data_IF_316578832002
#
_entry.id   IF_316578832002
#
_cell.length_a   1.000
_cell.length_b   1.000
_cell.length_c   1.000
_cell.angle_alpha   90.00
_cell.angle_beta   90.00
_cell.angle_gamma   90.00
#
_symmetry.space_group_name_H-M   'P 1'
#
loop_
_entity.id
_entity.type
_entity.pdbx_description
1 polymer ?
#
# COMPACT_ATOMS: atom_id res chain seq x y z
N UNK A 1 14.00 -11.21 8.36
CA UNK A 1 13.37 -9.87 7.38
C UNK A 1 12.08 -9.00 7.88
N UNK A 2 12.23 -7.83 8.71
CA UNK A 2 10.93 -7.31 9.02
C UNK A 2 10.26 -6.15 7.80
N UNK A 3 9.24 -6.17 7.52
CA UNK A 3 8.52 -5.16 6.66
C UNK A 3 8.06 -4.58 7.26
N UNK A 4 7.66 -3.38 7.49
CA UNK A 4 6.31 -2.77 7.48
C UNK A 4 5.89 -1.67 6.35
N UNK A 5 4.52 -2.17 6.16
CA UNK A 5 3.49 -1.80 5.57
C UNK A 5 2.55 -0.69 5.88
N UNK A 6 2.43 0.36 5.65
CA UNK A 6 1.43 1.31 5.85
C UNK A 6 0.26 1.85 4.68
N UNK A 7 -0.98 1.61 5.73
CA UNK A 7 -1.98 1.97 5.00
C UNK A 7 -2.42 3.09 4.39
N UNK A 8 -3.14 3.54 3.15
CA UNK A 8 -3.44 4.26 2.73
C UNK A 8 -3.39 5.84 3.62
N UNK A 9 -2.29 6.71 3.52
CA UNK A 9 -1.89 7.96 4.12
C UNK A 9 -2.90 8.67 3.49
N UNK A 10 -3.69 9.69 4.29
CA UNK A 10 -4.61 10.37 4.12
C UNK A 10 -4.56 12.08 4.70
N UNK A 11 -4.09 12.56 3.85
CA UNK A 11 -4.09 14.23 3.97
C UNK A 11 -2.95 14.73 4.55
N UNK A 12 -2.53 15.70 5.46
CA UNK A 12 -2.08 16.48 6.11
C UNK A 12 -1.94 15.29 7.90
N UNK A 13 -3.19 14.95 8.34
CA UNK A 13 -2.89 14.25 9.70
C UNK A 13 -2.47 13.49 9.13
N UNK A 14 -2.59 12.16 8.40
CA UNK A 14 -1.96 10.96 8.06
C UNK A 14 -0.23 11.12 7.52
N UNK A 15 0.18 12.46 6.82
CA UNK A 15 1.50 12.35 6.80
C UNK A 15 2.24 12.89 8.00
N UNK A 16 1.20 13.35 9.35
CA UNK A 16 2.34 14.20 10.20
C UNK A 16 1.83 12.83 11.48
N UNK A 17 1.05 11.94 11.29
CA UNK A 17 1.48 10.78 12.27
C UNK A 17 2.57 9.85 11.95
N UNK A 18 2.59 9.67 10.56
CA UNK A 18 3.94 8.89 9.97
C UNK A 18 5.30 9.71 10.70
N UNK A 19 5.05 11.16 10.46
CA UNK A 19 6.32 11.50 10.53
C UNK A 19 6.89 11.58 12.04
N UNK A 20 5.93 11.47 12.97
CA UNK A 20 5.65 11.48 14.15
C UNK A 20 5.87 10.13 14.84
N UNK A 21 5.63 9.29 14.23
CA UNK A 21 5.82 7.85 14.96
C UNK A 21 6.56 6.75 14.36
N UNK A 22 6.99 7.04 12.64
CA UNK A 22 7.89 6.37 11.90
C UNK A 22 9.10 5.77 12.43
N UNK A 23 10.06 6.39 13.04
CA UNK A 23 11.27 6.83 12.91
C UNK A 23 11.79 5.98 14.61
N UNK A 24 10.63 5.46 15.43
CA UNK A 24 10.30 5.74 16.81
C UNK A 24 10.34 3.76 16.65
N UNK A 25 8.95 3.75 15.62
CA UNK A 25 8.43 2.06 15.24
C UNK A 25 9.46 1.22 14.37
N UNK A 26 10.19 2.17 13.31
CA UNK A 26 11.22 1.19 13.10
C UNK A 26 12.66 0.86 13.88
N UNK A 27 13.00 1.58 14.93
CA UNK A 27 14.04 1.92 15.43
C UNK A 27 13.44 0.19 17.17
N UNK A 28 12.23 0.58 17.11
CA UNK A 28 11.70 -0.47 18.61
C UNK A 28 11.21 -1.97 17.98
N UNK A 29 10.50 -1.74 16.66
CA UNK A 29 10.43 -2.68 16.04
C UNK A 29 11.63 -3.45 15.15
N UNK A 30 12.79 -2.92 14.95
CA UNK A 30 13.64 -3.41 14.09
C UNK A 30 13.51 -3.29 12.38
N UNK A 31 12.60 -2.61 11.94
CA UNK A 31 12.40 -2.72 10.86
C UNK A 31 13.57 -2.19 9.48
N UNK A 32 13.09 -3.38 9.04
CA UNK A 32 14.29 -3.43 7.49
C UNK A 32 13.79 -2.62 5.90
N UNK A 33 12.68 -2.50 6.22
CA UNK A 33 11.98 -2.32 5.19
C UNK A 33 10.30 -1.30 5.47
N UNK A 34 10.20 -0.21 4.77
CA UNK A 34 9.26 0.39 5.13
C UNK A 34 8.14 0.74 3.41
N UNK A 35 7.09 0.52 3.79
CA UNK A 35 6.90 0.47 2.55
C UNK A 35 5.14 1.23 2.98
N UNK A 36 4.82 1.88 2.11
CA UNK A 36 3.34 2.44 2.17
C UNK A 36 2.58 2.95 0.77
N UNK A 37 1.05 3.11 1.38
CA UNK A 37 -0.16 3.58 0.34
C UNK A 37 0.23 4.99 0.10
N UNK A 38 0.37 5.92 -0.66
CA UNK A 38 0.58 7.45 -0.78
C UNK A 38 -0.39 7.93 -1.37
N UNK A 39 -1.13 6.84 -1.74
CA UNK A 39 -2.37 8.11 -3.19
C UNK A 39 -2.97 8.93 -2.69
N UNK A 40 -3.53 8.78 -1.34
CA UNK A 40 -4.44 10.09 -0.68
C UNK A 40 -3.81 11.07 -0.22
N UNK A 41 -2.32 11.15 -0.01
CA UNK A 41 -1.65 12.07 0.40
C UNK A 41 -1.97 13.42 0.32
N UNK A 42 -2.13 14.17 -0.43
CA UNK A 42 -2.41 15.74 -1.09
C UNK A 42 -4.18 15.92 -0.53
N UNK A 43 -4.25 16.14 0.39
CA UNK A 43 -6.05 16.51 1.05
C UNK A 43 -6.51 15.49 0.43
N UNK A 44 -6.39 14.41 0.64
CA UNK A 44 -7.23 13.28 0.21
C UNK A 44 -7.34 12.45 -0.79
N UNK A 45 -6.94 12.75 -1.86
CA UNK A 45 -6.96 12.98 -3.45
C UNK A 45 -5.13 12.97 -4.07
N UNK A 46 -4.65 12.05 -4.54
CA UNK A 46 -3.87 12.15 -4.92
C UNK A 46 -2.28 12.39 -4.13
N UNK A 47 -1.46 12.33 -4.93
CA UNK A 47 0.36 12.68 -4.36
C UNK A 47 0.57 13.60 -4.81
N UNK A 48 1.19 14.92 -4.63
CA UNK A 48 2.78 16.06 -5.30
C UNK A 48 3.71 15.43 -5.14
N UNK A 49 4.68 16.31 -6.25
CA UNK A 49 6.28 15.52 -5.71
C UNK A 49 6.78 15.65 -4.55
N UNK A 50 6.39 17.11 -4.23
CA UNK A 50 7.06 17.51 -3.25
C UNK A 50 6.55 16.00 -1.67
N UNK A 51 5.43 16.08 -1.75
CA UNK A 51 4.62 15.49 -0.59
C UNK A 51 5.33 13.77 -1.08
N UNK A 52 5.34 13.23 -2.11
CA UNK A 52 6.68 12.41 -2.38
C UNK A 52 7.67 12.32 -1.94
N UNK A 53 8.47 13.28 -2.19
CA UNK A 53 9.93 13.91 -1.71
C UNK A 53 9.98 13.72 -0.07
N UNK A 54 8.69 14.14 0.47
CA UNK A 54 8.50 14.64 2.05
C UNK A 54 8.37 12.94 2.76
N UNK A 55 7.37 12.00 2.21
CA UNK A 55 7.52 11.19 2.78
C UNK A 55 7.99 9.53 2.56
N UNK A 56 9.22 9.80 1.12
CA UNK A 56 10.45 9.23 1.05
C UNK A 56 11.65 9.70 2.00
N UNK A 57 11.70 10.83 2.17
CA UNK A 57 12.77 11.27 2.97
C UNK A 57 12.57 11.03 4.50
N UNK A 58 11.32 10.35 4.77
CA UNK A 58 10.72 10.13 6.60
C UNK A 58 11.44 8.38 6.42
N UNK A 59 11.98 7.96 5.85
CA UNK A 59 12.54 6.49 5.50
C UNK A 59 11.73 5.37 4.90
N UNK A 60 10.76 5.99 4.49
CA UNK A 60 9.58 4.89 3.57
C UNK A 60 10.14 5.04 2.24
N UNK A 61 10.90 3.81 2.09
CA UNK A 61 11.26 2.86 0.75
C UNK A 61 10.88 3.32 -0.05
N UNK A 62 9.52 2.74 -0.72
CA UNK A 62 8.79 2.79 -1.73
C UNK A 62 7.15 3.37 -1.44
N UNK A 63 6.70 4.06 -1.91
CA UNK A 63 5.25 4.46 -2.24
C UNK A 63 4.70 3.67 -3.26
N UNK A 64 3.52 3.47 -2.77
CA UNK A 64 2.18 2.46 -3.64
C UNK A 64 1.55 3.92 -3.85
N UNK A 65 0.19 3.48 -4.97
CA UNK A 65 -0.55 4.52 -5.44
C UNK A 65 -1.87 3.38 -5.41
N UNK A 66 -2.68 4.05 -6.23
CA UNK A 66 -4.05 3.87 -6.55
C UNK A 66 -4.50 4.59 -7.53
N UNK A 67 -5.77 4.44 -7.50
CA UNK A 67 -7.01 5.29 -8.64
C UNK A 67 -6.96 6.70 -8.29
N UNK A 68 -6.47 7.29 -7.38
CA UNK A 68 -6.20 8.65 -7.14
C UNK A 68 -4.74 9.03 -8.32
N UNK A 69 -4.01 7.97 -8.43
CA UNK A 69 -2.32 8.03 -8.94
C UNK A 69 -2.41 9.02 -10.09
N UNK A 70 -3.47 9.85 -10.55
CA UNK A 70 -3.36 10.73 -11.55
C UNK A 70 -4.06 12.21 -11.14
N UNK A 71 -4.81 12.19 -10.28
CA UNK A 71 -5.36 13.25 -9.37
C UNK A 71 -4.51 14.97 -9.51
N UNK A 72 -3.28 14.80 -8.85
CA UNK A 72 -2.39 15.67 -9.13
C UNK A 72 -1.78 16.15 -11.06
N UNK A 73 -2.14 16.71 -11.73
CA UNK A 73 -1.34 16.60 -12.82
C UNK A 73 -0.21 16.53 -12.71
N UNK A 74 1.07 17.36 -11.99
CA UNK A 74 2.43 17.54 -11.51
C UNK A 74 3.08 16.35 -11.64
N UNK A 75 2.20 15.67 -11.09
CA UNK A 75 3.13 14.09 -10.89
C UNK A 75 3.07 13.34 -11.95
N UNK A 76 2.29 13.42 -13.14
CA UNK A 76 2.68 13.11 -14.64
C UNK A 76 4.29 13.32 -14.84
N UNK A 77 4.84 14.18 -14.65
CA UNK A 77 6.21 14.42 -15.28
C UNK A 77 7.03 14.08 -14.30
N UNK A 78 6.12 14.32 -13.21
CA UNK A 78 7.56 13.80 -11.63
C UNK A 78 7.78 12.18 -11.92
N UNK A 79 6.99 11.18 -12.13
CA UNK A 79 6.64 9.59 -11.82
C UNK A 79 8.02 8.95 -12.35
N UNK A 80 8.06 9.11 -13.78
CA UNK A 80 9.34 8.77 -14.75
C UNK A 80 10.59 8.79 -14.03
N UNK A 81 10.67 9.78 -13.38
CA UNK A 81 11.89 10.17 -12.65
C UNK A 81 12.05 10.09 -11.04
N UNK A 82 11.23 9.08 -10.53
CA UNK A 82 10.92 8.88 -9.45
C UNK A 82 10.62 7.31 -9.18
N UNK A 83 11.41 5.77 -9.41
CA UNK A 83 10.70 5.01 -9.66
C UNK A 83 10.52 4.27 -8.20
N UNK A 84 10.83 4.58 -7.24
CA UNK A 84 10.13 4.69 -5.69
C UNK A 84 8.73 5.05 -5.47
N UNK A 85 8.14 5.95 -6.23
CA UNK A 85 6.91 6.12 -6.39
C UNK A 85 6.42 5.59 -7.62
N UNK A 86 5.14 4.32 -7.00
CA UNK A 86 4.70 3.19 -7.81
C UNK A 86 3.12 4.01 -8.49
N UNK A 87 2.67 3.43 -9.42
CA UNK A 87 1.23 3.38 -9.73
C UNK A 87 1.40 2.04 -9.95
N UNK A 88 -0.90 1.74 -10.14
CA UNK A 88 -1.00 0.44 -10.63
C UNK A 88 -0.66 -0.09 -11.84
N UNK A 89 0.14 -1.13 -12.06
CA UNK A 89 0.53 -1.74 -12.88
C UNK A 89 0.13 -1.85 -13.84
N UNK A 90 -0.88 -2.44 -13.44
CA UNK A 90 -2.22 -3.04 -14.59
C UNK A 90 -2.81 -1.48 -15.19
N UNK A 91 -2.19 -0.21 -15.34
CA UNK A 91 -2.66 0.93 -16.51
C UNK A 91 -2.24 0.30 -18.11
N UNK A 92 -3.10 0.40 -18.74
CA UNK A 92 -2.25 0.57 -20.11
C UNK A 92 -0.82 0.79 -20.51
N UNK A 93 -0.17 0.24 -21.42
CA UNK A 93 1.60 0.60 -21.69
C UNK A 93 0.97 2.15 -22.01
N UNK A 94 2.39 2.42 -21.77
CA UNK A 94 2.64 4.35 -21.82
C UNK A 94 2.49 4.68 -20.86
N UNK A 95 1.51 4.80 -20.25
CA UNK A 95 1.37 5.89 -19.08
C UNK A 95 2.53 6.29 -18.42
N UNK A 96 2.68 7.30 -17.57
CA UNK A 96 4.34 7.33 -16.76
C UNK A 96 4.28 6.92 -15.58
N UNK A 97 5.52 6.43 -15.52
CA UNK A 97 5.84 5.33 -13.94
C UNK A 97 5.92 4.13 -14.16
N UNK A 98 5.96 3.22 -13.16
CA UNK A 98 5.63 1.99 -12.83
C UNK A 98 5.15 1.63 -11.63
N UNK A 99 4.64 -0.25 -11.93
CA UNK A 99 3.93 -0.72 -11.16
C UNK A 99 4.75 -1.22 -10.35
N UNK A 100 6.29 -1.35 -10.76
CA UNK A 100 7.08 -2.54 -9.80
C UNK A 100 8.33 -1.93 -9.43
N UNK A 101 8.66 -1.98 -8.50
CA UNK A 101 10.23 -1.31 -8.14
C UNK A 101 11.07 -2.55 -7.55
N UNK A 102 12.45 -2.64 -7.92
CA UNK A 102 13.15 -3.63 -7.54
C UNK A 102 14.47 -3.09 -6.44
N UNK A 103 14.45 -3.11 -5.53
CA UNK A 103 15.53 -2.31 -4.27
C UNK A 103 16.39 -4.09 -3.32
N UNK A 104 17.09 -2.84 -2.38
CA UNK A 104 17.88 -3.94 -1.55
C UNK A 104 16.96 -2.74 -0.06
N UNK A 105 16.82 -3.94 0.96
CA UNK A 105 16.67 -3.69 1.91
C UNK A 105 17.69 -3.04 2.74
N UNK A 106 17.83 -2.25 3.83
CA UNK A 106 18.74 -2.60 4.85
C UNK A 106 19.72 -3.96 5.46
N UNK A 107 18.77 -5.02 5.45
CA UNK A 107 19.79 -6.33 6.24
C UNK A 107 20.49 -6.77 4.64
N UNK A 108 20.56 -6.15 3.32
CA UNK A 108 21.05 -6.24 2.15
C UNK A 108 20.18 -7.30 1.60
N UNK A 109 18.68 -7.83 1.85
CA UNK A 109 17.85 -8.71 0.71
C UNK A 109 17.32 -7.65 -0.24
N UNK A 110 17.35 -8.36 -1.38
CA UNK A 110 16.82 -7.71 -2.60
C UNK A 110 15.38 -8.29 -2.41
N UNK A 111 14.43 -7.24 -2.78
CA UNK A 111 13.35 -7.29 -2.73
C UNK A 111 12.13 -6.39 -3.61
N UNK A 112 11.03 -6.64 -4.28
CA UNK A 112 10.25 -6.37 -5.47
C UNK A 112 9.08 -5.88 -4.60
N UNK A 113 8.78 -4.95 -4.55
CA UNK A 113 7.20 -4.64 -4.49
C UNK A 113 6.14 -4.19 -6.10
N UNK A 114 5.15 -4.94 -6.37
CA UNK A 114 4.31 -4.49 -7.24
C UNK A 114 3.37 -3.93 -6.56
N UNK A 115 2.85 -2.96 -7.59
CA UNK A 115 1.26 -1.63 -7.50
C UNK A 115 -0.13 -2.74 -8.42
N UNK A 116 -0.55 -3.21 -7.38
CA UNK A 116 -2.06 -3.99 -8.70
C UNK A 116 -3.69 -2.98 -8.26
N UNK A 117 -4.09 -2.82 -9.49
CA UNK A 117 -5.79 -2.25 -8.76
C UNK A 117 -6.59 -2.97 -9.57
N UNK A 118 -7.55 -3.23 -8.52
CA UNK A 118 -8.93 -3.84 -8.74
C UNK A 118 -9.70 -3.40 -9.92
N UNK A 119 -10.67 -3.72 -10.33
CA UNK A 119 -11.49 -3.88 -11.67
C UNK A 119 -12.90 -3.14 -11.01
N UNK A 120 -13.58 -4.39 -10.08
CA UNK A 120 -14.95 -4.14 -9.86
C UNK A 120 -15.05 -2.55 -8.94
N UNK A 121 -16.13 -2.30 -9.54
CA UNK A 121 -16.33 -0.99 -9.05
C UNK A 121 -15.29 0.58 -9.02
N UNK A 122 -14.21 0.29 -10.05
CA UNK A 122 -13.23 0.86 -10.34
C UNK A 122 -13.35 1.13 -11.90
N UNK A 123 -12.62 1.98 -11.69
CA UNK A 123 -11.71 2.56 -13.74
C UNK A 123 -11.53 0.69 -14.24
N UNK A 124 -12.10 0.93 -15.05
CA UNK A 124 -11.69 -0.46 -16.13
C UNK A 124 -9.96 -0.39 -16.74
N UNK A 125 -9.14 -0.81 -16.19
CA UNK A 125 -8.08 -1.25 -16.58
C UNK A 125 -7.59 -2.89 -16.81
N UNK A 126 -6.63 -2.82 -17.54
CA UNK A 126 -5.89 -4.54 -17.73
C UNK A 126 -6.24 -5.31 -16.45
N UNK A 127 -6.15 -6.56 -16.83
CA UNK A 127 -6.77 -7.56 -15.48
C UNK A 127 -5.26 -7.76 -14.82
N UNK A 128 -5.21 -7.54 -13.64
CA UNK A 128 -4.65 -7.54 -12.42
C UNK A 128 -3.75 -8.59 -12.09
N UNK A 129 -4.81 -9.89 -12.51
CA UNK A 129 -4.17 -11.46 -12.14
C UNK A 129 -3.20 -11.56 -13.27
N UNK A 130 -3.23 -11.31 -14.85
CA UNK A 130 -2.27 -11.70 -15.95
C UNK A 130 -1.33 -10.25 -15.58
N UNK A 131 -1.59 -9.32 -15.01
CA UNK A 131 -0.71 -8.18 -14.81
C UNK A 131 0.28 -8.89 -13.79
N UNK A 132 -0.59 -9.37 -12.82
CA UNK A 132 1.02 -10.35 -11.96
C UNK A 132 1.72 -11.35 -12.23
N UNK A 133 1.70 -12.30 -13.44
CA UNK A 133 1.84 -13.25 -13.80
C UNK A 133 3.41 -12.29 -14.58
N UNK A 134 2.86 -11.41 -15.62
CA UNK A 134 3.98 -10.48 -15.91
C UNK A 134 4.89 -10.57 -15.29
N UNK A 135 4.68 -9.58 -14.39
CA UNK A 135 5.56 -8.87 -13.71
C UNK A 135 6.37 -9.81 -12.97
N UNK A 136 5.99 -11.26 -12.16
CA UNK A 136 6.27 -11.68 -10.84
C UNK A 136 7.69 -12.35 -12.29
N UNK A 137 7.33 -12.89 -13.54
CA UNK A 137 8.31 -13.05 -14.24
C UNK A 137 9.51 -12.64 -14.88
N UNK A 138 9.57 -11.14 -14.70
CA UNK A 138 10.32 -10.65 -15.10
C UNK A 138 11.31 -9.96 -13.80
N UNK A 139 10.93 -10.62 -13.03
CA UNK A 139 11.81 -10.22 -11.83
C UNK A 139 12.96 -11.17 -11.51
N UNK A 140 14.27 -10.32 -11.53
CA UNK A 140 15.22 -10.95 -11.54
C UNK A 140 15.79 -12.67 -10.20
N UNK A 141 16.27 -13.25 -10.54
CA UNK A 141 16.08 -14.41 -10.06
C UNK A 141 16.74 -14.38 -8.12
N UNK A 142 17.11 -13.52 -7.96
CA UNK A 142 18.18 -13.16 -6.81
C UNK A 142 16.98 -12.49 -6.24
N UNK A 143 15.74 -12.19 -6.16
CA UNK A 143 14.93 -11.35 -5.80
C UNK A 143 14.37 -12.09 -4.48
N UNK A 144 14.68 -11.85 -3.44
CA UNK A 144 14.06 -12.80 -2.24
C UNK A 144 12.86 -12.51 -1.36
N UNK A 145 12.44 -10.89 -1.83
CA UNK A 145 11.24 -10.53 -1.04
C UNK A 145 10.11 -10.04 -2.13
N UNK A 146 8.68 -11.08 -2.14
CA UNK A 146 7.84 -9.82 -2.90
C UNK A 146 6.40 -9.48 -2.04
N UNK A 147 6.49 -8.04 -2.42
CA UNK A 147 5.48 -7.74 -1.56
C UNK A 147 4.14 -7.28 -2.98
N UNK A 148 2.95 -7.46 -2.87
CA UNK A 148 2.23 -6.82 -3.79
C UNK A 148 1.00 -6.36 -2.69
N UNK A 149 0.77 -4.86 -3.28
CA UNK A 149 -0.39 -3.96 -2.73
C UNK A 149 -1.19 -3.88 -4.01
N UNK A 150 -2.24 -4.58 -3.75
CA UNK A 150 -3.71 -4.67 -4.30
C UNK A 150 -4.81 -3.84 -4.09
N UNK A 151 -4.65 -2.63 -5.04
CA UNK A 151 -5.30 -1.44 -4.61
C UNK A 151 -7.16 -1.99 -4.96
N UNK A 152 -7.66 -2.26 -4.28
CA UNK A 152 -9.38 -2.90 -4.72
C UNK A 152 -10.28 -2.44 -3.80
N UNK A 153 -11.64 -2.08 -4.41
CA UNK A 153 -12.42 -1.83 -3.63
C UNK A 153 -13.34 -3.33 -3.27
N UNK A 154 -13.28 -4.63 -3.78
CA UNK A 154 -14.33 -5.60 -3.39
C UNK A 154 -13.18 -6.59 -2.63
N UNK A 155 -13.99 -7.09 -1.70
CA UNK A 155 -13.37 -8.14 -0.76
C UNK A 155 -12.80 -9.48 -1.44
N UNK A 156 -13.94 -9.55 -2.50
CA UNK A 156 -13.67 -10.92 -2.99
C UNK A 156 -12.38 -10.50 -4.38
N UNK A 157 -12.39 -9.83 -5.05
CA UNK A 157 -11.05 -9.72 -5.86
C UNK A 157 -9.62 -9.76 -5.00
N UNK A 158 -9.45 -9.25 -3.99
CA UNK A 158 -8.50 -9.06 -2.81
C UNK A 158 -8.09 -10.74 -2.65
N UNK A 159 -9.31 -11.23 -1.71
CA UNK A 159 -9.31 -12.44 -1.26
C UNK A 159 -8.53 -13.59 -2.45
N UNK A 160 -9.50 -13.10 -3.79
CA UNK A 160 -8.97 -14.26 -4.78
C UNK A 160 -7.31 -14.09 -5.20
N UNK A 161 -6.94 -12.73 -5.56
CA UNK A 161 -5.56 -12.23 -5.52
C UNK A 161 -5.07 -12.80 -4.51
N UNK A 162 -5.07 -12.81 -2.98
CA UNK A 162 -4.50 -13.60 -1.94
C UNK A 162 -4.11 -15.01 -2.16
N UNK A 163 -5.24 -16.02 -2.54
CA UNK A 163 -5.21 -17.18 -2.99
C UNK A 163 -4.32 -17.57 -4.10
N UNK A 164 -4.45 -16.41 -5.11
CA UNK A 164 -3.61 -16.49 -6.23
C UNK A 164 -2.22 -16.63 -6.48
N UNK A 165 -1.98 -15.92 -5.39
CA UNK A 165 -0.73 -15.22 -4.97
C UNK A 165 0.18 -16.62 -3.75
N UNK A 166 -0.98 -17.51 -3.56
CA UNK A 166 -0.10 -17.97 -2.44
C UNK A 166 0.81 -19.04 -3.05
N UNK A 167 2.45 -19.01 -2.38
CA UNK A 167 3.72 -19.66 -2.83
C UNK A 167 4.55 -18.85 -3.76
N UNK A 168 3.66 -17.72 -4.57
CA UNK A 168 4.46 -16.83 -5.56
C UNK A 168 4.84 -16.11 -4.77
N UNK A 169 4.04 -14.89 -3.92
CA UNK A 169 4.91 -13.63 -3.38
C UNK A 169 5.16 -13.96 -1.82
N UNK A 170 5.77 -13.42 -1.44
CA UNK A 170 6.41 -13.71 0.30
C UNK A 170 5.16 -12.53 0.98
N UNK A 171 4.65 -11.23 0.23
CA UNK A 171 3.30 -10.62 1.03
C UNK A 171 2.30 -10.40 0.03
N UNK A 172 1.43 -10.21 0.28
CA UNK A 172 0.08 -9.62 -0.61
C UNK A 172 -1.02 -8.67 0.53
N UNK A 173 -1.37 -7.36 0.72
CA UNK A 173 -1.81 -6.51 1.34
C UNK A 173 -2.77 -6.08 0.54
N UNK A 174 -4.11 -5.50 1.07
CA UNK A 174 -5.08 -5.11 0.27
C UNK A 174 -4.90 -3.50 0.98
N UNK A 175 -5.65 -2.74 -0.08
CA UNK A 175 -6.14 -1.01 0.44
C UNK A 175 -7.06 -0.54 -0.73
N UNK A 176 -7.29 0.53 -0.56
CA UNK A 176 -8.25 1.20 -0.77
C UNK A 176 -9.64 1.35 0.00
N UNK A 177 -9.88 0.84 0.59
CA UNK A 177 -11.40 1.18 1.59
C UNK A 177 -11.16 1.73 2.43
N UNK A 178 -10.19 2.13 3.16
CA UNK A 178 -9.71 2.22 4.59
C UNK A 178 -9.99 2.07 5.50
N UNK A 179 -11.00 0.81 5.48
CA UNK A 179 -11.43 0.03 6.82
C UNK A 179 -10.51 -1.08 7.23
N UNK A 180 -9.30 -1.53 8.01
CA UNK A 180 -8.78 -2.20 8.11
C UNK A 180 -9.53 -3.32 8.96
N UNK A 181 -9.21 -4.63 8.00
CA UNK A 181 -9.59 -5.91 8.32
C UNK A 181 -9.00 -6.81 9.25
N UNK A 182 -9.90 -7.24 9.91
CA UNK A 182 -9.40 -8.50 10.75
C UNK A 182 -8.97 -10.28 10.61
N UNK A 183 -8.13 -10.05 8.82
CA UNK A 183 -8.41 -10.93 8.50
C UNK A 183 -6.69 -11.64 7.98
N UNK A 184 -5.62 -10.75 9.16
CA UNK A 184 -4.46 -11.12 8.44
C UNK A 184 -4.06 -12.78 9.09
N UNK A 185 -3.01 -13.00 8.15
CA UNK A 185 -2.84 -14.87 8.20
C UNK A 185 -1.73 -14.82 7.04
N UNK A 186 -0.79 -15.71 7.76
CA UNK A 186 -0.15 -16.76 6.70
C UNK A 186 -0.92 -17.67 6.01
N UNK A 187 -0.95 -17.72 4.88
CA UNK A 187 -1.90 -18.59 3.62
C UNK A 187 -0.87 -19.86 3.60
N UNK A 188 -1.37 -21.03 3.10
CA UNK A 188 -0.80 -22.35 3.81
C UNK A 188 0.66 -23.04 2.69
N UNK A 189 1.04 -21.95 1.70
CA UNK A 189 2.30 -21.83 0.93
C UNK A 189 3.17 -20.58 1.15
N UNK A 190 3.21 -19.77 2.56
CA UNK A 190 3.91 -19.21 3.08
C UNK A 190 3.62 -17.89 2.86
N UNK A 191 2.58 -17.03 2.12
CA UNK A 191 2.24 -15.79 1.91
C UNK A 191 1.54 -15.35 3.00
N UNK A 192 2.41 -14.18 3.12
CA UNK A 192 1.38 -13.36 4.61
C UNK A 192 0.03 -12.49 3.52
N UNK A 193 -1.00 -12.50 4.16
CA UNK A 193 -2.60 -12.13 3.65
C UNK A 193 -3.36 -10.96 4.34
N UNK A 194 -3.74 -9.88 4.16
CA UNK A 194 -4.78 -9.21 4.77
C UNK A 194 -5.53 -8.84 3.55
N UNK A 195 -6.85 -8.35 3.83
CA UNK A 195 -7.25 -8.24 2.81
C UNK A 195 -7.84 -6.61 2.85
N UNK A 196 -8.05 -5.16 3.71
CA UNK A 196 -7.27 -4.56 3.99
C UNK A 196 -6.01 -4.28 4.83
N UNK A 197 -5.72 -3.44 4.82
CA UNK A 197 -4.82 -2.94 5.64
C UNK A 197 -5.40 -1.53 6.48
N UNK A 198 -6.61 -1.21 6.11
CA UNK A 198 -7.17 0.55 6.33
C UNK A 198 -6.07 1.90 6.09
N UNK A 199 -6.74 2.92 6.69
CA UNK A 199 -5.91 3.75 6.36
C UNK A 199 -4.85 4.36 7.58
N UNK A 200 -4.08 5.36 6.95
CA UNK A 200 -3.18 6.33 8.31
C UNK A 200 -4.12 7.48 8.10
N UNK A 201 -4.39 8.18 9.06
CA UNK A 201 -5.26 9.40 8.85
C UNK A 201 -6.53 9.68 10.22
N UNK A 202 -7.38 10.70 9.71
CA UNK A 202 -8.18 11.28 10.67
C UNK A 202 -9.59 10.03 10.16
N UNK A 203 -9.62 9.05 11.61
CA UNK A 203 -10.71 8.54 11.93
C UNK A 203 -12.23 9.27 12.59
N UNK A 204 -11.87 10.41 12.77
CA UNK A 204 -12.98 11.56 13.21
C UNK A 204 -14.19 11.66 12.25
N UNK A 205 -14.07 11.16 11.35
CA UNK A 205 -14.85 11.40 9.90
C UNK A 205 -15.41 10.05 9.16
N UNK A 206 -15.87 9.71 7.73
CA UNK A 206 -16.38 9.06 7.08
C UNK A 206 -15.09 8.45 6.07
N UNK A 207 -14.54 7.65 6.34
CA UNK A 207 -12.93 7.37 5.41
C UNK A 207 -12.14 8.26 5.01
N UNK A 208 -11.87 9.08 6.23
CA UNK A 208 -10.82 9.75 6.30
C UNK A 208 -11.54 11.60 6.21
N UNK A 209 -12.41 11.57 5.29
CA UNK A 209 -13.45 12.98 4.97
C UNK A 209 -13.92 13.17 6.12
N UNK A 210 -14.56 14.65 6.02
CA UNK A 210 -15.47 15.25 6.95
C UNK A 210 -16.98 14.63 7.18
N UNK A 211 -17.41 14.62 8.22
CA UNK A 211 -18.43 13.10 8.18
C UNK A 211 -19.87 14.06 7.82
N UNK A 212 -20.09 15.38 8.20
CA UNK A 212 -21.27 16.15 7.73
C UNK A 212 -21.86 16.02 6.57
N UNK A 213 -20.40 16.39 6.10
CA UNK A 213 -20.39 16.46 4.24
C UNK A 213 -20.89 15.32 3.80
N UNK A 214 -20.62 14.25 4.27
CA UNK A 214 -20.27 12.73 3.72
C UNK A 214 -21.94 12.26 3.84
N UNK A 215 -22.22 12.59 5.32
CA UNK A 215 -23.82 12.31 5.68
C UNK A 215 -24.59 12.90 4.62
N UNK A 216 -24.39 13.95 4.54
CA UNK A 216 -25.42 14.81 3.67
C UNK A 216 -26.10 14.85 2.44
N UNK A 217 -24.64 14.38 1.81
CA UNK A 217 -24.58 13.76 0.41
C UNK A 217 -25.17 12.57 0.91
N UNK A 218 -25.59 11.03 1.03
CA UNK A 218 -26.10 10.32 0.95
C UNK A 218 -27.79 9.91 1.69
N UNK A 219 -28.00 11.47 2.26
CA UNK A 219 -29.52 11.75 2.51
C UNK A 219 -29.99 12.58 1.30
N UNK A 220 -29.52 13.20 0.84
CA UNK A 220 -29.93 14.24 -0.40
C UNK A 220 -29.67 14.00 -1.65
N UNK A 221 -28.36 13.05 -1.71
CA UNK A 221 -27.63 12.96 -3.04
C UNK A 221 -26.95 13.65 -4.09
N UNK A 222 -26.44 14.63 -3.74
CA UNK A 222 -26.76 15.93 -3.81
C UNK A 222 -24.94 16.24 -3.62
N UNK A 223 -24.09 17.03 -4.73
CA UNK A 223 -22.66 16.61 -4.68
C UNK A 223 -21.89 17.72 -3.91
N UNK A 224 -21.12 17.20 -2.92
CA UNK A 224 -20.62 18.10 -1.94
C UNK A 224 -19.00 17.93 -1.87
N UNK A 225 -18.58 19.26 -1.60
CA UNK A 225 -17.10 19.15 -1.94
C UNK A 225 -16.67 18.52 -0.33
N UNK A 226 -15.34 17.39 -0.56
CA UNK A 226 -14.88 16.95 0.37
C UNK A 226 -13.64 17.23 0.91
N UNK A 227 -13.48 17.58 2.26
CA UNK A 227 -12.53 17.73 3.03
C UNK A 227 -12.30 16.93 3.83
N UNK A 228 -10.62 16.92 4.03
CA UNK A 228 -10.07 15.57 5.29
C UNK A 228 -10.57 15.96 6.66
N UNK A 229 -11.32 14.66 6.94
CA UNK A 229 -11.71 15.05 8.93
C UNK A 229 -10.99 15.82 9.48
N UNK A 230 -11.18 15.79 10.76
CA UNK A 230 -10.41 15.99 11.58
C UNK A 230 -10.28 14.92 12.90
N UNK A 231 -9.65 14.92 13.96
CA UNK A 231 -9.49 14.24 14.89
C UNK A 231 -9.27 12.74 14.76
N UNK A 232 -9.34 11.87 16.29
CA UNK A 232 -8.71 10.73 16.30
C UNK A 232 -7.86 10.03 14.79
N UNK A 233 -6.95 10.81 15.15
CA UNK A 233 -5.54 10.27 13.94
C UNK A 233 -5.15 8.88 14.48
N UNK A 234 -5.17 7.62 13.12
CA UNK A 234 -4.38 7.00 13.50
C UNK A 234 -3.59 6.30 12.60
N UNK A 235 -2.50 5.95 12.81
CA UNK A 235 -1.53 4.97 11.55
C UNK A 235 -1.48 3.79 11.99
N UNK A 236 -2.69 2.85 11.14
CA UNK A 236 -2.57 1.59 10.44
C UNK A 236 -1.37 0.82 9.75
N UNK A 237 -1.08 -0.23 9.80
CA UNK A 237 -0.11 -0.29 9.27
C UNK A 237 0.23 -2.43 9.48
N UNK A 238 0.85 -3.00 8.66
CA UNK A 238 1.16 -4.25 8.74
C UNK A 238 2.43 -4.79 9.25
N UNK A 239 3.00 -5.69 10.15
CA UNK A 239 4.46 -5.95 10.07
C UNK A 239 4.36 -7.24 9.61
N UNK A 240 5.01 -7.35 8.46
CA UNK A 240 5.78 -8.96 8.10
C UNK A 240 6.69 -9.27 8.59
N UNK A 241 6.55 -10.93 8.96
CA UNK A 241 8.34 -10.95 9.10
C UNK A 241 8.43 -12.11 7.64
N UNK A 242 9.29 -12.75 7.58
CA UNK A 242 9.97 -13.50 7.51
C UNK A 242 10.98 -14.84 8.32
N UNK A 243 11.06 -16.33 7.88
CA UNK A 243 11.85 -16.72 8.80
C UNK A 243 13.42 -16.56 8.19
N UNK A 244 14.00 -16.29 9.40
CA UNK A 244 15.57 -16.23 9.09
C UNK A 244 16.39 -17.31 8.49
N UNK A 245 15.60 -18.84 8.98
CA UNK A 245 16.08 -19.85 8.35
C UNK A 245 16.34 -19.63 6.70
N UNK A 246 15.82 -19.04 5.91
CA UNK A 246 15.62 -19.02 4.70
C UNK A 246 14.45 -20.22 4.09
N UNK A 247 13.41 -20.50 4.58
CA UNK A 247 12.64 -20.85 4.17
C UNK A 247 11.82 -20.07 2.73
N UNK A 248 11.47 -20.95 1.70
CA UNK A 248 11.68 -20.30 0.30
C UNK A 248 10.22 -20.82 -0.15
N UNK A 249 9.52 -20.30 -1.19
CA UNK A 249 8.40 -20.64 -1.27
C UNK A 249 7.88 -21.55 -2.87
N UNK A 250 7.18 -21.71 -3.30
CA UNK A 250 7.59 -22.66 -4.60
C UNK A 250 8.20 -21.77 -5.69
N UNK A 251 8.28 -20.66 -5.70
CA UNK A 251 8.55 -19.43 -6.60
C UNK A 251 9.83 -19.11 -5.88
N UNK A 252 10.55 -19.27 -5.29
CA UNK A 252 12.00 -19.00 -4.08
C UNK A 252 12.39 -17.92 -3.63
N UNK A 253 11.11 -17.32 -3.60
CA UNK A 253 11.05 -16.03 -2.14
C UNK A 253 10.83 -16.41 -0.94
N UNK A 254 11.20 -15.66 -0.22
CA UNK A 254 10.59 -15.31 1.16
C UNK A 254 9.58 -16.24 1.80
N UNK A 255 9.19 -17.22 2.60
CA UNK A 255 8.05 -17.35 3.31
C UNK A 255 7.75 -16.21 4.46
N UNK A 256 6.56 -16.12 4.55
CA UNK A 256 6.41 -15.00 5.57
C UNK A 256 6.26 -16.13 6.64
N UNK A 257 6.64 -15.80 7.78
CA UNK A 257 6.23 -16.36 8.98
C UNK A 257 5.06 -15.92 10.23
N UNK A 258 4.88 -14.58 9.80
CA UNK A 258 4.14 -13.94 10.64
C UNK A 258 3.51 -12.52 9.88
N UNK A 259 1.86 -12.26 10.14
CA UNK A 259 1.83 -10.65 9.86
C UNK A 259 0.97 -10.15 11.20
N UNK A 260 1.01 -9.47 11.26
CA UNK A 260 0.54 -8.51 12.85
C UNK A 260 0.10 -7.36 12.12
N UNK A 261 -1.38 -7.07 12.34
CA UNK A 261 -2.16 -5.46 12.43
C UNK A 261 -1.06 -4.91 13.24
N UNK A 262 -0.98 -3.34 13.02
CA UNK A 262 -0.46 -2.69 13.96
C UNK A 262 -1.21 -1.57 13.92
N UNK A 263 -1.58 -0.64 14.75
CA UNK A 263 -2.38 0.80 15.18
C UNK A 263 -1.82 1.62 16.48
N UNK A 264 -1.56 2.50 15.64
CA UNK A 264 -0.97 3.64 16.82
C UNK A 264 -1.88 5.04 16.64
N UNK A 265 -2.02 5.46 17.84
CA UNK A 265 -3.04 6.76 17.80
C UNK A 265 -2.18 7.63 18.28
N UNK A 266 -2.66 9.37 17.96
CA UNK A 266 -2.22 10.43 18.56
C UNK A 266 -3.05 10.39 20.19
N UNK A 267 -2.91 10.84 20.67
CA UNK A 267 -3.07 11.10 22.34
C UNK A 267 -3.79 11.95 22.55
#
# INVERSE_FOLDING_TARGET
MRVLFIGDIVGSPGRQIVQDRLADIVSQRKIDLVIANGENAASGFGITPRLADELLGMGIEVLTGGNHSWDRKEILEYMPHQPRLLRPGNFPEGVPGSGTYVGVAKNGVKYAVLNLQGRVFLTPIDDPFRKADAELAKLPSDVAFVLIDMHAETTSEKVAMGWYLDGRATAMVGTHTHVATADERVLPQGTAYITDVGMTGPHGGVIGMDRDAIIKRFLDGLPARFEVASGDVQMNCVLIETNDAGERNAAGHLRASSIERLRFRVD
#
